data_IF_680531594662
#
_entry.id   IF_680531594662
#
_cell.length_a   1.000
_cell.length_b   1.000
_cell.length_c   1.000
_cell.angle_alpha   90.00
_cell.angle_beta   90.00
_cell.angle_gamma   90.00
#
_symmetry.space_group_name_H-M   'P 1'
#
loop_
_entity.id
_entity.type
_entity.pdbx_description
1 polymer ?
#
# COMPACT_ATOMS: atom_id res chain seq x y z
N UNK A 1 -13.31 19.23 -16.65
CA UNK A 1 -12.63 20.31 -16.17
C UNK A 1 -11.48 20.64 -17.36
N UNK A 2 -11.08 21.64 -17.47
CA UNK A 2 -9.58 21.77 -17.71
C UNK A 2 -8.36 21.58 -17.17
N UNK A 3 -7.18 21.41 -17.26
CA UNK A 3 -5.84 21.28 -16.58
C UNK A 3 -5.33 22.73 -15.58
N UNK A 4 -5.19 23.57 -16.40
CA UNK A 4 -5.39 25.48 -15.58
C UNK A 4 -6.37 25.40 -14.49
N UNK A 5 -7.49 24.95 -14.59
CA UNK A 5 -8.64 24.97 -13.87
C UNK A 5 -8.93 24.12 -12.51
N UNK A 6 -8.44 23.15 -12.51
CA UNK A 6 -7.65 21.70 -11.57
C UNK A 6 -6.41 22.64 -10.82
N UNK A 7 -5.09 22.89 -11.46
CA UNK A 7 -4.19 24.34 -10.90
C UNK A 7 -4.80 25.15 -9.60
N UNK A 8 -5.99 25.61 -10.35
CA UNK A 8 -6.57 27.08 -9.24
C UNK A 8 -7.14 25.85 -7.99
N UNK A 9 -7.96 25.38 -8.24
CA UNK A 9 -8.58 24.83 -7.33
C UNK A 9 -7.83 23.71 -6.34
N UNK A 10 -6.98 23.74 -6.69
CA UNK A 10 -5.64 22.43 -6.02
C UNK A 10 -5.00 23.70 -5.27
N UNK A 11 -5.00 24.74 -5.65
CA UNK A 11 -4.74 26.25 -4.72
C UNK A 11 -5.51 26.76 -3.98
N UNK A 12 -6.46 26.38 -3.91
CA UNK A 12 -8.02 27.21 -3.40
C UNK A 12 -8.22 26.12 -2.03
N UNK A 13 -7.69 24.72 -2.10
CA UNK A 13 -7.71 23.94 -0.37
C UNK A 13 -7.31 24.30 0.24
N UNK A 14 -8.13 24.24 1.13
CA UNK A 14 -7.42 24.12 2.56
C UNK A 14 -6.33 24.01 2.86
N UNK A 15 -5.54 24.69 3.82
CA UNK A 15 -4.11 24.72 4.37
C UNK A 15 -4.27 23.46 5.09
N UNK A 16 -4.99 23.06 5.58
CA UNK A 16 -4.92 21.53 6.10
C UNK A 16 -4.81 20.45 5.08
N UNK A 17 -5.42 20.48 4.09
CA UNK A 17 -4.92 19.64 2.81
C UNK A 17 -4.04 20.23 1.63
N UNK A 18 -4.00 21.31 1.64
CA UNK A 18 -2.75 21.58 0.55
C UNK A 18 -2.11 20.87 0.29
N UNK A 19 -1.14 20.90 1.33
CA UNK A 19 0.22 19.72 0.97
C UNK A 19 -0.22 18.37 0.47
N UNK A 20 -1.15 17.44 0.60
CA UNK A 20 -1.80 16.69 -0.20
C UNK A 20 -2.55 16.56 -1.27
N UNK A 21 -3.11 17.67 -1.82
CA UNK A 21 -3.72 17.76 -2.59
C UNK A 21 -2.40 18.55 -3.97
N UNK A 22 -1.07 19.10 -3.56
CA UNK A 22 -0.30 19.54 -4.21
C UNK A 22 0.35 18.18 -4.64
N UNK A 23 0.53 17.46 -3.63
CA UNK A 23 1.28 16.47 -4.07
C UNK A 23 0.96 14.99 -4.89
N UNK A 24 -0.61 15.24 -4.68
CA UNK A 24 -1.29 14.69 -6.07
C UNK A 24 -1.59 15.46 -7.36
N UNK A 25 -1.81 16.58 -7.18
CA UNK A 25 -1.41 17.37 -8.66
C UNK A 25 -0.48 16.85 -9.04
N UNK A 26 0.90 16.73 -8.19
CA UNK A 26 2.29 16.33 -9.08
C UNK A 26 2.54 14.75 -9.51
N UNK A 27 2.03 14.05 -8.96
CA UNK A 27 1.94 12.78 -9.16
C UNK A 27 0.97 12.27 -10.23
N UNK A 28 -0.50 13.38 -10.85
CA UNK A 28 -0.77 13.24 -11.67
C UNK A 28 -0.46 14.13 -13.08
N UNK A 29 0.74 15.25 -12.77
CA UNK A 29 0.97 15.88 -14.23
C UNK A 29 2.22 15.80 -14.47
N UNK A 30 2.07 15.90 -15.99
CA UNK A 30 3.44 15.93 -16.84
C UNK A 30 3.16 16.71 -17.95
N UNK A 31 4.62 17.74 -17.86
CA UNK A 31 4.93 18.46 -18.61
C UNK A 31 3.59 19.89 -19.14
N UNK A 32 2.98 20.42 -18.20
CA UNK A 32 2.28 21.32 -17.86
C UNK A 32 0.92 20.71 -18.37
N UNK A 33 0.42 19.30 -18.10
CA UNK A 33 -0.96 18.71 -18.41
C UNK A 33 -0.51 17.53 -17.19
N UNK A 34 -1.93 16.86 -18.00
CA UNK A 34 -2.23 15.74 -16.59
C UNK A 34 -1.62 14.47 -17.49
N UNK A 35 -1.12 13.46 -16.77
CA UNK A 35 -0.76 12.59 -17.72
C UNK A 35 -2.00 11.57 -18.80
N UNK A 36 -1.41 11.10 -19.72
CA UNK A 36 -2.14 10.67 -20.68
C UNK A 36 -3.64 9.92 -20.80
N UNK A 37 -3.60 8.76 -19.57
CA UNK A 37 -4.29 8.20 -19.03
C UNK A 37 -5.34 8.63 -17.93
N UNK A 38 -5.28 10.10 -17.36
CA UNK A 38 -6.03 10.57 -16.31
C UNK A 38 -6.87 11.63 -17.24
N UNK A 39 -6.60 12.06 -18.53
CA UNK A 39 -6.96 13.21 -19.63
C UNK A 39 -8.75 12.77 -19.19
N UNK A 40 -9.48 11.93 -19.65
CA UNK A 40 -10.80 11.27 -19.68
C UNK A 40 -11.23 11.65 -18.33
N UNK A 41 -10.71 11.19 -17.01
CA UNK A 41 -10.64 11.66 -15.78
C UNK A 41 -11.45 12.98 -15.44
N UNK A 42 -9.96 13.94 -15.95
CA UNK A 42 -10.05 15.60 -15.76
C UNK A 42 -11.26 16.03 -16.46
N UNK A 43 -11.54 15.56 -17.79
CA UNK A 43 -12.85 16.36 -18.57
C UNK A 43 -14.16 16.34 -18.26
N UNK A 44 -14.11 14.88 -17.17
CA UNK A 44 -15.40 14.81 -17.08
C UNK A 44 -15.60 15.10 -15.38
N UNK A 45 -14.37 15.94 -14.81
CA UNK A 45 -14.53 16.25 -13.20
C UNK A 45 -14.85 17.60 -13.29
N UNK A 46 -15.87 17.64 -12.19
CA UNK A 46 -16.34 18.75 -11.90
C UNK A 46 -15.56 20.10 -11.06
N UNK A 47 -14.51 19.04 -10.22
CA UNK A 47 -14.02 19.63 -9.54
C UNK A 47 -12.50 18.88 -9.14
N UNK A 48 -11.43 19.33 -8.57
CA UNK A 48 -10.67 18.56 -8.44
C UNK A 48 -10.64 17.61 -7.17
N UNK A 49 -11.39 17.38 -6.17
CA UNK A 49 -11.62 16.25 -5.58
C UNK A 49 -12.17 15.15 -6.41
N UNK A 50 -13.09 15.46 -6.98
CA UNK A 50 -13.70 14.38 -7.85
C UNK A 50 -12.80 13.82 -9.12
N UNK A 51 -11.69 14.81 -9.58
CA UNK A 51 -11.13 14.88 -10.82
C UNK A 51 -10.29 13.33 -9.72
N UNK A 52 -8.82 13.73 -8.87
CA UNK A 52 -8.65 12.60 -7.81
C UNK A 52 -9.24 11.52 -7.70
N UNK A 53 -10.56 12.21 -7.26
CA UNK A 53 -11.10 10.18 -6.71
C UNK A 53 -11.95 10.25 -7.68
N UNK A 54 -12.00 9.95 -9.03
CA UNK A 54 -12.49 9.28 -10.42
C UNK A 54 -11.07 8.55 -10.89
N UNK A 55 -9.77 9.04 -10.54
CA UNK A 55 -8.11 8.36 -10.88
C UNK A 55 -8.41 7.16 -10.04
N UNK A 56 -8.98 7.14 -8.03
CA UNK A 56 -8.80 6.27 -7.29
C UNK A 56 -9.83 5.13 -8.01
N UNK A 57 -11.23 5.74 -8.30
CA UNK A 57 -12.30 4.55 -8.38
C UNK A 57 -11.90 3.69 -9.77
N UNK A 58 -11.23 4.19 -10.69
CA UNK A 58 -10.61 3.18 -11.62
C UNK A 58 -9.81 2.38 -11.27
N UNK A 59 -9.97 1.16 -11.22
CA UNK A 59 -9.23 -0.04 -11.05
C UNK A 59 -7.71 -0.26 -11.86
N UNK A 60 -8.07 0.06 -13.28
CA UNK A 60 -7.33 -0.28 -14.38
C UNK A 60 -6.16 1.59 -14.22
N UNK A 61 -6.43 2.35 -13.15
CA UNK A 61 -5.43 2.94 -12.77
C UNK A 61 -4.50 2.43 -11.25
N UNK A 62 -5.53 1.60 -10.49
CA UNK A 62 -4.55 0.64 -9.47
C UNK A 62 -3.19 0.73 -9.29
N UNK A 63 -2.63 0.83 -10.33
CA UNK A 63 -1.01 0.71 -10.09
C UNK A 63 -0.18 2.16 -9.97
N UNK A 64 -1.00 3.30 -10.46
CA UNK A 64 -0.86 4.51 -10.25
C UNK A 64 -0.43 5.55 -9.14
N UNK A 65 0.33 6.16 -9.22
CA UNK A 65 1.13 6.71 -7.98
C UNK A 65 -0.50 7.44 -7.24
N UNK A 66 -0.64 8.25 -8.46
CA UNK A 66 -1.93 9.16 -7.48
C UNK A 66 -3.53 8.34 -7.08
N UNK A 67 -3.17 6.99 -8.00
CA UNK A 67 -4.07 6.26 -7.16
C UNK A 67 -3.53 5.79 -5.45
N UNK A 68 -2.60 5.33 -5.59
CA UNK A 68 -1.60 4.90 -4.04
C UNK A 68 -2.07 6.52 -2.62
N UNK A 69 -1.55 7.39 -3.86
CA UNK A 69 -1.49 8.52 -2.54
C UNK A 69 -2.92 8.85 -2.15
N UNK A 70 -4.09 9.21 -3.38
CA UNK A 70 -5.21 9.10 -2.58
C UNK A 70 -5.97 8.07 -1.52
N UNK A 71 -5.76 6.91 -1.53
CA UNK A 71 -5.60 5.47 -1.10
C UNK A 71 -5.31 6.15 0.22
N UNK A 72 -3.72 6.52 0.10
CA UNK A 72 -3.23 6.19 1.84
C UNK A 72 -3.83 7.94 2.01
N UNK A 73 -4.34 8.82 1.81
CA UNK A 73 -4.44 10.06 2.28
C UNK A 73 -5.86 10.15 3.01
N UNK A 74 -6.47 9.99 2.13
CA UNK A 74 -8.45 9.09 2.51
C UNK A 74 -8.17 8.06 3.43
N UNK A 75 -7.54 6.98 3.81
CA UNK A 75 -7.30 5.83 4.48
C UNK A 75 -8.65 4.64 3.96
N UNK A 76 -8.59 5.02 3.02
CA UNK A 76 -9.53 3.81 1.77
C UNK A 76 -9.04 2.35 2.13
N UNK A 77 -10.33 1.42 1.88
CA UNK A 77 -9.73 0.13 2.23
C UNK A 77 -9.54 -0.54 1.01
N UNK A 78 -8.51 -0.66 0.38
CA UNK A 78 -8.43 -0.24 -0.87
C UNK A 78 -7.59 -1.88 -1.45
N UNK A 79 -7.11 -2.66 0.00
CA UNK A 79 -6.44 -3.86 -0.78
C UNK A 79 -7.63 -5.51 -1.01
N UNK A 80 -8.55 -4.89 -0.98
CA UNK A 80 -9.76 -6.26 -1.95
C UNK A 80 -9.85 -5.45 -3.52
N UNK A 81 -8.77 -4.69 -4.10
CA UNK A 81 -9.38 -4.36 -5.32
C UNK A 81 -8.17 -5.04 -6.35
N UNK A 82 -7.45 -5.47 -5.40
CA UNK A 82 -5.97 -6.53 -5.92
C UNK A 82 -6.48 -8.03 -5.38
N UNK A 83 -5.82 -9.14 -6.52
CA UNK A 83 -5.94 -10.30 -6.37
C UNK A 83 -5.17 -10.88 -5.35
N UNK A 84 -5.57 -11.15 -4.40
CA UNK A 84 -4.65 -11.58 -3.19
C UNK A 84 -4.78 -12.87 -2.91
N UNK A 85 -3.68 -14.17 -2.92
CA UNK A 85 -3.26 -14.98 -2.93
C UNK A 85 -4.34 -15.51 -1.80
N UNK A 86 -4.09 -14.89 -0.32
CA UNK A 86 -5.22 -15.23 0.41
C UNK A 86 -5.71 -13.92 1.13
N UNK A 87 -6.73 -13.85 1.73
CA UNK A 87 -7.10 -12.93 2.63
C UNK A 87 -8.25 -13.18 3.64
N UNK A 88 -8.15 -12.74 4.71
CA UNK A 88 -8.47 -13.03 6.13
C UNK A 88 -9.22 -11.57 6.28
N UNK A 89 -10.02 -11.35 6.38
CA UNK A 89 -11.14 -10.57 7.08
C UNK A 89 -11.53 -10.36 8.60
N UNK A 90 -11.25 -9.34 8.95
CA UNK A 90 -11.90 -8.70 10.64
C UNK A 90 -11.25 -9.98 11.14
N UNK A 91 -9.94 -9.55 11.50
CA UNK A 91 -9.25 -10.27 12.17
C UNK A 91 -9.14 -9.45 13.69
N UNK A 92 -9.77 -9.99 14.88
CA UNK A 92 -9.38 -9.30 15.68
C UNK A 92 -7.96 -8.57 16.34
N UNK A 93 -7.52 -7.35 16.55
CA UNK A 93 -6.22 -6.75 16.87
C UNK A 93 -6.09 -7.17 18.96
N UNK A 94 -5.65 -8.05 18.88
CA UNK A 94 -4.84 -7.72 20.51
C UNK A 94 -3.49 -6.70 20.05
N UNK A 95 -3.53 -5.53 21.37
CA UNK A 95 -2.76 -4.89 21.66
C UNK A 95 -2.87 -3.73 20.19
N UNK A 96 -4.08 -3.60 19.76
CA UNK A 96 -3.71 -2.85 18.46
C UNK A 96 -3.28 -3.46 17.09
N UNK A 97 -2.15 -4.28 16.75
CA UNK A 97 -1.59 -5.03 16.10
C UNK A 97 -1.96 -6.82 16.21
N UNK A 98 -1.30 -7.15 15.24
CA UNK A 98 -1.19 -8.74 14.87
C UNK A 98 0.25 -9.13 15.20
N UNK A 99 0.34 -10.09 16.04
CA UNK A 99 0.77 -11.37 16.38
C UNK A 99 1.80 -12.16 15.68
N UNK A 100 2.76 -12.10 15.15
CA UNK A 100 3.57 -13.63 14.48
C UNK A 100 3.79 -14.66 15.40
N UNK A 101 3.25 -15.96 15.61
CA UNK A 101 4.40 -16.92 15.99
C UNK A 101 5.28 -17.51 15.61
N UNK A 102 6.23 -17.73 15.87
CA UNK A 102 7.35 -18.85 15.09
C UNK A 102 8.07 -19.53 16.33
N UNK A 103 8.92 -20.12 16.00
CA UNK A 103 10.17 -20.65 16.35
C UNK A 103 10.17 -20.47 18.47
N UNK A 104 9.00 -20.59 18.81
CA UNK A 104 9.34 -20.33 20.17
C UNK A 104 8.98 -18.96 20.29
N UNK A 105 9.11 -17.56 19.38
CA UNK A 105 9.17 -16.80 19.14
C UNK A 105 7.53 -15.99 19.04
N UNK A 106 7.42 -14.79 19.81
CA UNK A 106 5.87 -13.86 19.28
C UNK A 106 6.69 -12.62 18.82
N UNK A 107 6.31 -12.08 17.76
CA UNK A 107 6.36 -10.67 17.25
C UNK A 107 4.90 -10.12 17.20
N UNK A 108 5.15 -8.89 17.81
CA UNK A 108 3.83 -7.91 17.88
C UNK A 108 4.28 -7.55 16.33
N UNK A 109 3.25 -6.94 14.94
CA UNK A 109 3.36 -6.23 14.49
C UNK A 109 1.78 -4.81 14.71
N UNK A 110 2.59 -3.50 14.91
CA UNK A 110 1.72 -2.69 15.43
C UNK A 110 1.08 -2.39 14.06
N UNK A 111 -0.42 -2.01 14.14
CA UNK A 111 -1.05 -1.62 12.87
C UNK A 111 -1.79 0.18 13.17
N UNK A 112 -1.75 0.95 12.03
CA UNK A 112 -1.81 2.09 12.43
C UNK A 112 -3.37 2.38 12.75
N UNK A 113 -3.78 3.47 13.60
CA UNK A 113 -5.11 3.63 13.96
C UNK A 113 -5.81 3.04 15.43
N UNK A 114 -7.19 3.76 15.49
CA UNK A 114 -7.50 3.19 16.73
C UNK A 114 -8.42 2.11 16.94
N UNK A 115 -8.60 1.02 15.48
CA UNK A 115 -9.34 0.38 14.90
C UNK A 115 -8.49 -1.12 15.96
N UNK A 116 -9.70 -1.93 16.35
CA UNK A 116 -9.96 -3.30 17.00
C UNK A 116 -10.11 -4.54 15.76
N UNK A 117 -10.23 -3.95 14.58
CA UNK A 117 -10.13 -5.11 13.95
C UNK A 117 -9.16 -4.49 12.51
N UNK A 118 -8.26 -5.73 11.23
CA UNK A 118 -7.91 -5.59 10.32
C UNK A 118 -8.11 -6.85 9.44
N UNK A 119 -7.84 -6.51 8.29
CA UNK A 119 -7.97 -7.63 7.07
C UNK A 119 -6.06 -7.92 7.11
N UNK A 120 -6.15 -9.29 6.66
CA UNK A 120 -4.88 -9.63 6.79
C UNK A 120 -4.57 -10.46 5.07
N UNK A 121 -3.62 -9.89 4.47
CA UNK A 121 -3.52 -10.30 3.00
C UNK A 121 -2.05 -10.29 2.32
N UNK A 122 -2.15 -11.98 2.43
CA UNK A 122 -1.07 -12.26 1.01
C UNK A 122 -1.23 -12.32 -0.30
N UNK A 123 -0.33 -11.69 -0.73
CA UNK A 123 0.05 -11.49 -2.33
C UNK A 123 1.05 -11.47 -2.62
N UNK A 124 1.14 -12.01 -4.10
CA UNK A 124 2.63 -12.51 -4.80
C UNK A 124 3.54 -11.19 -4.79
N UNK A 125 4.79 -11.46 -5.28
CA UNK A 125 5.60 -10.39 -5.31
C UNK A 125 4.68 -9.17 -6.73
N UNK A 126 4.69 -8.18 -6.41
CA UNK A 126 3.97 -7.10 -7.26
C UNK A 126 2.50 -6.84 -7.23
N UNK A 127 2.02 -8.15 -7.08
CA UNK A 127 0.82 -8.60 -6.34
C UNK A 127 -0.03 -7.23 -5.90
N UNK A 128 0.51 -5.66 -5.71
CA UNK A 128 -0.64 -4.70 -5.14
C UNK A 128 0.02 -3.24 -5.67
N UNK A 129 0.08 -2.50 -4.99
CA UNK A 129 0.52 -1.39 -5.40
C UNK A 129 1.20 -1.10 -4.17
N UNK A 130 2.45 -1.18 -3.53
CA UNK A 130 3.04 -0.56 -3.06
C UNK A 130 3.38 0.16 -1.77
N UNK A 131 2.73 1.52 -3.04
CA UNK A 131 2.97 2.70 -2.55
C UNK A 131 2.04 3.23 -1.84
N UNK A 132 0.68 2.33 -1.85
CA UNK A 132 -0.49 2.42 -1.43
C UNK A 132 -0.45 2.17 0.09
N UNK A 133 0.39 1.59 0.72
CA UNK A 133 0.85 1.09 1.92
C UNK A 133 2.30 1.64 2.19
N UNK A 134 2.55 1.42 3.77
CA UNK A 134 4.07 1.34 4.37
C UNK A 134 4.98 0.30 4.74
N UNK A 135 5.93 0.53 4.23
CA UNK A 135 6.78 -0.83 4.62
C UNK A 135 6.81 -0.65 6.03
N UNK A 136 6.89 -1.90 6.59
CA UNK A 136 7.19 -2.49 7.81
C UNK A 136 8.63 -2.90 8.10
N UNK A 137 8.90 -3.89 7.10
CA UNK A 137 10.27 -4.90 7.41
C UNK A 137 10.01 -5.98 6.78
N UNK A 138 11.01 -6.75 6.28
CA UNK A 138 10.65 -8.31 5.53
C UNK A 138 10.82 -9.20 6.38
N UNK A 139 10.59 -10.56 6.33
CA UNK A 139 10.19 -11.62 7.45
C UNK A 139 10.95 -12.77 6.87
N UNK A 140 11.48 -13.98 7.40
CA UNK A 140 12.19 -15.33 6.37
C UNK A 140 11.86 -16.17 7.58
N UNK A 141 11.12 -17.34 6.51
CA UNK A 141 10.85 -18.26 7.76
C UNK A 141 9.78 -19.02 7.65
N UNK A 142 9.30 -19.76 8.94
CA UNK A 142 8.10 -20.11 9.14
C UNK A 142 7.27 -19.51 9.88
N UNK A 143 5.86 -19.07 10.30
CA UNK A 143 5.63 -18.58 11.35
C UNK A 143 3.81 -18.51 11.04
N UNK A 144 3.23 -18.28 11.70
CA UNK A 144 2.18 -18.23 11.95
C UNK A 144 1.72 -17.13 12.27
N UNK A 145 0.14 -16.45 11.70
CA UNK A 145 -0.26 -15.38 11.86
C UNK A 145 -1.51 -15.58 11.40
N UNK A 146 -2.51 -15.03 12.85
CA UNK A 146 -3.94 -15.16 12.87
C UNK A 146 -4.44 -16.82 12.70
N UNK A 147 -3.49 -17.36 12.88
CA UNK A 147 -4.22 -18.97 12.18
C UNK A 147 -3.56 -19.48 11.20
N UNK A 148 -3.23 -18.79 9.78
CA UNK A 148 -2.51 -19.07 8.92
C UNK A 148 -1.15 -19.88 9.03
N UNK A 149 -0.54 -20.47 8.73
CA UNK A 149 0.90 -20.81 8.62
C UNK A 149 1.40 -20.30 7.46
N UNK A 150 2.40 -19.14 7.50
CA UNK A 150 3.39 -18.90 6.46
C UNK A 150 4.05 -19.54 6.50
N UNK A 151 5.10 -19.87 5.41
CA UNK A 151 6.77 -20.33 4.80
C UNK A 151 7.06 -19.54 3.81
N UNK A 152 8.16 -18.79 3.79
CA UNK A 152 8.52 -18.12 2.70
C UNK A 152 9.34 -17.40 3.53
N UNK A 153 9.55 -16.14 2.22
CA UNK A 153 10.46 -14.82 2.51
C UNK A 153 9.21 -13.81 2.35
N UNK A 154 9.07 -12.46 3.34
CA UNK A 154 8.27 -12.07 2.66
C UNK A 154 8.25 -10.17 3.20
N UNK A 155 8.01 -9.49 2.46
CA UNK A 155 8.32 -8.22 2.73
C UNK A 155 6.30 -7.38 3.33
N UNK A 156 6.68 -7.13 4.53
CA UNK A 156 5.45 -6.90 5.47
C UNK A 156 5.32 -5.46 5.30
N UNK A 157 4.05 -5.24 4.60
CA UNK A 157 3.58 -3.97 4.74
C UNK A 157 2.07 -3.37 5.68
N UNK A 158 1.96 -1.95 6.13
CA UNK A 158 0.71 -2.03 6.61
C UNK A 158 -0.19 -0.56 5.87
N UNK A 159 -1.70 -1.05 6.06
CA UNK A 159 -2.11 -0.03 5.12
C UNK A 159 -3.23 0.13 6.33
N UNK A 160 -4.25 1.26 5.95
CA UNK A 160 -5.33 1.56 6.90
C UNK A 160 -6.09 -0.13 7.16
N UNK A 161 -6.11 -0.37 8.67
CA UNK A 161 -6.95 -1.91 8.89
C UNK A 161 -6.64 -2.84 8.25
N UNK A 162 -5.05 -2.89 7.94
CA UNK A 162 -4.71 -3.76 6.59
C UNK A 162 -2.97 -4.32 7.10
N UNK A 163 -2.86 -5.59 6.73
CA UNK A 163 -1.65 -5.91 7.46
C UNK A 163 -1.50 -6.80 5.73
N UNK A 164 -0.54 -6.73 5.23
CA UNK A 164 0.13 -7.21 4.31
C UNK A 164 1.22 -8.05 4.01
N UNK A 165 1.31 -9.19 3.48
CA UNK A 165 2.62 -10.02 3.65
C UNK A 165 2.61 -9.85 1.84
N UNK A 166 3.46 -9.59 1.58
CA UNK A 166 4.16 -9.86 -0.19
C UNK A 166 5.17 -11.09 -0.33
N UNK A 167 4.89 -11.88 -0.48
CA UNK A 167 5.98 -13.20 -1.12
C UNK A 167 6.70 -12.60 -2.32
N UNK A 168 8.18 -13.12 -1.82
CA UNK A 168 8.66 -13.35 -3.23
C UNK A 168 9.81 -14.31 -3.04
N UNK A 169 10.42 -14.08 -3.91
CA UNK A 169 11.31 -15.87 -4.27
C UNK A 169 12.64 -15.39 -3.91
N UNK A 170 13.59 -16.34 -3.74
CA UNK A 170 14.48 -15.84 -3.42
C UNK A 170 15.68 -16.48 -4.24
N UNK A 171 16.08 -16.10 -4.97
CA UNK A 171 17.45 -16.46 -5.85
C UNK A 171 18.83 -17.63 -5.11
N UNK A 172 19.78 -18.28 -5.57
CA UNK A 172 20.48 -19.24 -5.62
C UNK A 172 21.83 -18.34 -4.30
N UNK A 173 22.16 -17.00 -4.43
CA UNK A 173 22.39 -16.65 -4.00
C UNK A 173 21.90 -15.54 -2.76
N UNK A 174 20.84 -16.33 -2.41
CA UNK A 174 19.86 -15.81 -1.31
C UNK A 174 19.46 -14.29 -1.40
N UNK A 175 19.26 -13.30 -2.21
CA UNK A 175 18.64 -12.32 -2.70
C UNK A 175 17.24 -12.35 -3.43
N UNK A 176 16.56 -11.57 -2.84
CA UNK A 176 15.29 -11.38 -3.89
C UNK A 176 15.99 -11.34 -5.61
N UNK A 177 14.32 -12.42 -6.43
CA UNK A 177 15.02 -12.52 -7.50
C UNK A 177 14.96 -11.38 -8.55
N UNK A 178 13.88 -10.27 -8.09
CA UNK A 178 13.85 -9.33 -8.88
C UNK A 178 14.35 -8.11 -8.92
N UNK A 179 15.79 -8.26 -8.06
CA UNK A 179 16.29 -6.74 -7.08
C UNK A 179 16.14 -5.72 -6.53
N UNK A 180 14.39 -5.91 -6.24
CA UNK A 180 13.74 -4.64 -5.76
C UNK A 180 14.10 -4.76 -4.29
N UNK A 181 14.81 -3.61 -4.06
CA UNK A 181 15.04 -3.13 -2.10
C UNK A 181 15.94 -4.10 -1.51
N UNK A 182 16.95 -4.21 -1.52
CA UNK A 182 18.10 -4.67 -0.92
C UNK A 182 18.10 -3.47 0.33
N UNK A 183 17.28 -2.84 1.37
CA UNK A 183 17.66 -2.62 2.44
C UNK A 183 18.09 -3.65 3.40
N UNK A 184 19.17 -3.37 3.70
CA UNK A 184 20.51 -3.31 4.23
C UNK A 184 20.06 -3.06 5.68
N UNK A 185 18.88 -3.75 6.50
CA UNK A 185 18.69 -3.57 7.94
C UNK A 185 19.38 -5.10 8.50
N UNK A 186 20.51 -4.91 8.44
CA UNK A 186 21.17 -5.34 10.28
C UNK A 186 20.42 -7.02 10.92
N UNK A 187 19.56 -7.38 9.99
CA UNK A 187 19.73 -9.05 10.39
C UNK A 187 20.60 -9.84 9.35
N UNK A 188 20.97 -10.58 9.81
CA UNK A 188 21.89 -11.71 8.48
C UNK A 188 21.20 -12.89 8.03
N UNK A 189 20.49 -12.77 6.82
CA UNK A 189 19.14 -13.16 5.98
C UNK A 189 19.93 -15.00 6.28
N UNK A 190 21.18 -15.54 7.18
CA UNK A 190 21.12 -16.82 7.58
C UNK A 190 20.50 -17.35 8.53
N UNK A 191 20.20 -16.44 9.82
CA UNK A 191 19.13 -16.93 10.59
C UNK A 191 17.93 -17.08 10.44
N UNK A 192 17.72 -18.51 10.33
CA UNK A 192 15.76 -18.64 10.33
C UNK A 192 15.35 -18.43 11.50
N UNK A 193 13.82 -17.81 11.47
CA UNK A 193 13.42 -17.34 12.66
C UNK A 193 12.94 -18.91 13.79
#
# INVERSE_FOLDING_TARGET
MKYEELKEQVKAVPASQAKDYRELLSLASIAGDVWPQFKKHLEQAQDCRGFFKSIYDDDACRFENAWAYWAKMNKELWADRFEAERALRNVTLDNKGVFLKGGGNELLIPLSGRSHAASIYLFRENGFNEKAAEFYGAINGSFTCAGIELEGAFDVYRAHRALIFERWEIDQLKRRADGKGQIRTGCDCSTPW
#
